data_IF_039548221911
#
_entry.id   IF_039548221911
#
_cell.length_a   1.000
_cell.length_b   1.000
_cell.length_c   1.000
_cell.angle_alpha   90.00
_cell.angle_beta   90.00
_cell.angle_gamma   90.00
#
_symmetry.space_group_name_H-M   'P 1'
#
loop_
_entity.id
_entity.type
_entity.pdbx_description
1 polymer ?
#
# COMPACT_ATOMS: atom_id res chain seq x y z
N UNK A 1 1.16 1.11 27.26
CA UNK A 1 0.29 0.68 26.58
C UNK A 1 0.51 1.66 25.14
N UNK A 2 0.55 3.02 24.81
CA UNK A 2 0.58 3.23 23.65
C UNK A 2 2.16 2.85 22.74
N UNK A 3 3.36 2.89 23.43
CA UNK A 3 4.97 2.53 22.96
C UNK A 3 4.58 1.51 22.43
N UNK A 4 3.93 0.74 22.88
CA UNK A 4 4.19 -1.00 22.71
C UNK A 4 3.51 -1.18 21.40
N UNK A 5 2.50 -0.02 21.02
CA UNK A 5 1.08 -0.57 19.72
C UNK A 5 1.69 0.25 18.66
N UNK A 6 2.83 1.49 18.87
CA UNK A 6 3.78 2.14 18.16
C UNK A 6 4.69 1.02 17.17
N UNK A 7 5.34 0.80 18.45
CA UNK A 7 6.07 -0.35 17.93
C UNK A 7 5.91 -1.54 17.29
N UNK A 8 4.67 -2.07 17.16
CA UNK A 8 4.39 -3.34 16.87
C UNK A 8 3.73 -2.84 15.61
N UNK A 9 3.27 -1.37 15.57
CA UNK A 9 2.79 -1.46 14.00
C UNK A 9 4.44 -0.78 13.38
N UNK A 10 4.86 -0.30 13.66
CA UNK A 10 6.39 -0.28 12.82
C UNK A 10 6.78 -1.25 12.35
N UNK A 11 7.30 -2.03 13.22
CA UNK A 11 7.38 -3.53 12.74
C UNK A 11 6.53 -4.26 11.49
N UNK A 12 5.54 -3.89 12.04
CA UNK A 12 4.48 -4.66 10.92
C UNK A 12 4.94 -4.21 9.58
N UNK A 13 4.86 -2.19 9.30
CA UNK A 13 5.43 -1.36 8.37
C UNK A 13 6.55 -2.11 7.85
N UNK A 14 6.98 -2.34 8.40
CA UNK A 14 8.81 -2.80 8.06
C UNK A 14 8.99 -4.31 7.38
N UNK A 15 7.53 -5.07 7.99
CA UNK A 15 7.18 -6.39 7.65
C UNK A 15 7.03 -6.63 6.01
N UNK A 16 5.69 -5.84 6.00
CA UNK A 16 5.03 -5.03 4.87
C UNK A 16 5.67 -5.08 3.98
N UNK A 17 6.66 -3.45 3.88
CA UNK A 17 7.77 -2.63 3.27
C UNK A 17 8.36 -4.03 2.32
N UNK A 18 9.20 -4.60 3.61
CA UNK A 18 9.75 -5.31 3.02
C UNK A 18 9.21 -6.88 1.69
N UNK A 19 8.23 -7.33 1.92
CA UNK A 19 7.46 -8.87 1.13
C UNK A 19 7.40 -7.69 0.02
N UNK A 20 6.68 -6.26 0.14
CA UNK A 20 6.34 -5.66 -1.46
C UNK A 20 7.89 -5.14 -1.88
N UNK A 21 8.29 -5.19 -1.06
CA UNK A 21 10.03 -4.67 -2.10
C UNK A 21 10.60 -6.07 -2.93
N UNK A 22 10.31 -6.99 -2.38
CA UNK A 22 10.59 -7.89 -2.64
C UNK A 22 9.91 -8.78 -3.96
N UNK A 23 8.32 -8.43 -4.02
CA UNK A 23 7.73 -8.62 -5.10
C UNK A 23 8.20 -7.83 -6.22
N UNK A 24 8.00 -6.48 -5.64
CA UNK A 24 8.93 -5.43 -6.59
C UNK A 24 9.85 -5.72 -7.99
N UNK A 25 10.74 -6.18 -6.80
CA UNK A 25 12.11 -6.67 -6.94
C UNK A 25 12.26 -7.71 -8.61
N UNK A 26 11.75 -8.84 -8.19
CA UNK A 26 11.34 -9.36 -9.02
C UNK A 26 10.27 -9.44 -10.25
N UNK A 27 9.47 -8.96 -10.44
CA UNK A 27 8.53 -8.31 -11.41
C UNK A 27 9.45 -6.83 -12.24
N UNK A 28 10.50 -6.57 -11.90
CA UNK A 28 11.17 -5.30 -12.27
C UNK A 28 12.40 -5.81 -13.04
N UNK A 29 12.70 -7.05 -12.23
CA UNK A 29 14.12 -8.16 -13.07
C UNK A 29 13.24 -8.44 -13.94
N UNK A 30 12.11 -9.31 -14.12
CA UNK A 30 11.51 -10.26 -14.78
C UNK A 30 11.39 -9.15 -16.23
N UNK A 31 10.30 -8.37 -16.03
CA UNK A 31 10.34 -7.47 -16.90
C UNK A 31 11.51 -6.26 -17.89
N UNK A 32 12.23 -6.37 -16.85
CA UNK A 32 13.40 -5.98 -17.86
C UNK A 32 14.31 -6.82 -18.88
N UNK A 33 14.54 -7.94 -18.26
CA UNK A 33 15.15 -8.98 -18.88
C UNK A 33 14.07 -8.89 -20.23
N UNK A 34 13.15 -9.05 -20.07
CA UNK A 34 11.93 -9.41 -21.18
C UNK A 34 11.98 -8.56 -22.27
N UNK A 35 12.28 -6.82 -21.44
CA UNK A 35 12.59 -5.59 -22.68
C UNK A 35 14.09 -5.79 -23.19
N UNK A 36 15.17 -6.84 -22.99
CA UNK A 36 16.14 -6.66 -23.39
C UNK A 36 17.39 -5.94 -22.77
N UNK A 37 17.10 -5.20 -21.31
CA UNK A 37 17.81 -4.88 -20.86
C UNK A 37 19.03 -5.23 -20.36
N UNK A 38 20.23 -5.13 -20.35
CA UNK A 38 21.56 -5.63 -20.47
C UNK A 38 21.62 -6.13 -19.26
N UNK A 39 21.70 -4.83 -18.27
CA UNK A 39 21.90 -4.87 -16.73
C UNK A 39 20.53 -4.47 -15.96
N UNK A 40 19.74 -5.20 -16.15
CA UNK A 40 18.37 -5.98 -15.85
C UNK A 40 18.29 -5.84 -14.51
N UNK A 41 19.30 -6.87 -13.52
CA UNK A 41 19.41 -6.53 -12.33
C UNK A 41 19.51 -5.77 -11.87
N UNK A 42 20.50 -4.69 -11.95
CA UNK A 42 21.09 -3.99 -11.68
C UNK A 42 20.21 -2.56 -11.32
N UNK A 43 19.34 -2.89 -12.32
CA UNK A 43 18.35 -1.68 -12.84
C UNK A 43 17.06 -1.83 -11.38
N UNK A 44 16.97 -3.18 -11.16
CA UNK A 44 15.91 -4.12 -10.75
C UNK A 44 15.93 -3.28 -9.29
N UNK A 45 17.58 -3.43 -8.53
CA UNK A 45 17.69 -3.12 -8.05
C UNK A 45 17.78 -1.45 -7.61
N UNK A 46 18.06 -0.68 -8.03
CA UNK A 46 17.90 0.77 -8.17
C UNK A 46 16.50 1.49 -7.63
N UNK A 47 15.61 0.21 -9.03
CA UNK A 47 13.93 0.33 -8.81
C UNK A 47 13.79 0.08 -7.00
N UNK A 48 13.84 -0.94 -6.72
CA UNK A 48 13.56 -1.11 -5.23
C UNK A 48 13.85 -0.58 -4.46
N UNK A 49 15.09 0.13 -4.36
CA UNK A 49 15.99 1.14 -3.23
C UNK A 49 15.64 2.48 -3.37
N UNK A 50 14.78 3.00 -4.58
CA UNK A 50 14.60 4.03 -4.84
C UNK A 50 12.84 3.85 -4.55
N UNK A 51 12.05 2.55 -4.45
CA UNK A 51 10.60 2.10 -4.12
C UNK A 51 10.71 2.25 -2.35
N UNK A 52 11.38 1.76 -1.82
CA UNK A 52 11.52 1.88 -0.37
C UNK A 52 10.89 2.98 -0.23
N UNK A 53 11.06 4.10 -0.73
CA UNK A 53 11.15 5.45 -0.72
C UNK A 53 9.58 5.86 -0.67
N UNK A 54 8.57 6.17 0.31
CA UNK A 54 7.42 6.18 0.54
C UNK A 54 6.83 7.19 -0.45
N UNK A 55 7.05 8.17 -1.02
CA UNK A 55 7.08 9.23 -2.08
C UNK A 55 6.93 8.61 -3.64
N UNK A 56 8.73 8.49 -3.92
CA UNK A 56 8.99 8.28 -5.08
C UNK A 56 8.79 6.99 -5.91
N UNK A 57 8.73 5.79 -5.07
CA UNK A 57 8.01 4.57 -5.68
C UNK A 57 8.81 4.32 -6.80
N UNK A 58 8.33 2.93 -7.40
CA UNK A 58 8.70 2.48 -8.95
C UNK A 58 8.77 3.57 -10.07
N UNK A 59 7.55 4.45 -9.93
CA UNK A 59 7.08 5.58 -11.17
C UNK A 59 8.55 6.63 -10.83
N UNK A 60 9.19 6.64 -10.37
CA UNK A 60 10.10 8.33 -10.30
C UNK A 60 11.59 7.47 -11.22
N UNK A 61 11.50 6.09 -11.27
CA UNK A 61 12.79 5.42 -12.08
C UNK A 61 11.88 4.88 -13.76
N UNK A 62 10.82 4.32 -13.72
CA UNK A 62 10.35 3.79 -15.00
C UNK A 62 9.73 4.82 -15.85
N UNK A 63 9.02 6.03 -15.33
CA UNK A 63 8.35 7.12 -15.99
C UNK A 63 9.04 8.33 -16.87
N UNK A 64 10.11 8.27 -16.41
CA UNK A 64 11.03 9.29 -16.48
C UNK A 64 11.86 8.12 -17.77
N UNK A 65 12.44 7.27 -17.07
CA UNK A 65 13.37 6.43 -18.48
C UNK A 65 12.04 6.24 -19.18
N UNK A 66 10.63 5.64 -19.22
CA UNK A 66 9.95 5.39 -20.14
C UNK A 66 9.80 6.63 -21.50
N UNK A 67 9.55 7.71 -21.03
CA UNK A 67 9.59 9.40 -21.93
C UNK A 67 10.63 9.48 -22.22
N UNK A 68 12.00 9.37 -21.73
CA UNK A 68 13.13 9.35 -22.46
C UNK A 68 13.69 8.35 -23.72
N UNK A 69 13.28 7.68 -23.24
CA UNK A 69 12.96 6.24 -24.36
C UNK A 69 12.48 6.59 -25.48
N UNK A 70 11.10 6.98 -25.38
CA UNK A 70 10.42 7.43 -26.42
C UNK A 70 10.89 8.56 -27.37
N UNK A 71 11.21 9.95 -26.09
CA UNK A 71 11.98 10.71 -26.74
C UNK A 71 13.02 10.60 -27.83
N UNK A 72 14.02 9.93 -27.65
CA UNK A 72 15.17 9.09 -28.15
C UNK A 72 14.81 8.12 -29.45
N UNK A 73 13.66 7.55 -30.13
CA UNK A 73 12.98 7.38 -30.85
C UNK A 73 12.95 5.84 -30.35
N UNK A 74 13.00 5.54 -29.38
CA UNK A 74 12.83 3.82 -28.46
C UNK A 74 11.54 3.65 -28.42
N UNK A 75 10.39 3.66 -28.96
CA UNK A 75 8.86 3.77 -28.55
C UNK A 75 8.44 2.08 -27.77
N UNK A 76 9.44 1.17 -28.50
CA UNK A 76 9.44 -0.14 -27.92
C UNK A 76 9.81 -0.62 -26.35
N UNK A 77 10.48 0.38 -26.16
CA UNK A 77 11.12 0.10 -25.09
C UNK A 77 10.18 1.07 -23.95
N UNK A 78 10.08 2.14 -24.17
CA UNK A 78 9.41 3.41 -23.65
C UNK A 78 7.94 2.71 -23.32
N UNK A 79 7.08 2.24 -23.93
CA UNK A 79 5.97 1.86 -24.18
C UNK A 79 6.31 0.20 -23.18
N UNK A 80 7.44 -0.29 -23.12
CA UNK A 80 7.67 -1.60 -22.36
C UNK A 80 7.81 -0.99 -20.68
N UNK A 81 8.57 -0.12 -20.41
CA UNK A 81 8.56 0.00 -19.28
C UNK A 81 7.47 0.89 -18.60
N UNK A 82 5.91 1.60 -19.07
CA UNK A 82 5.25 2.42 -18.96
C UNK A 82 4.42 1.17 -18.57
N UNK A 83 3.94 0.05 -19.49
CA UNK A 83 3.48 -0.99 -19.25
C UNK A 83 3.97 -2.08 -18.12
N UNK A 84 5.17 -1.64 -17.56
CA UNK A 84 6.04 -2.20 -16.61
C UNK A 84 6.05 -1.85 -15.12
N UNK A 85 5.66 -0.41 -15.29
CA UNK A 85 5.21 0.58 -14.50
C UNK A 85 3.56 0.44 -13.67
N UNK A 86 3.09 0.18 -14.49
CA UNK A 86 1.28 -0.39 -14.60
C UNK A 86 1.34 -1.40 -13.95
N UNK A 87 1.93 -2.48 -14.01
CA UNK A 87 2.11 -4.21 -13.94
C UNK A 87 2.48 -4.03 -12.06
N UNK A 88 3.46 -3.43 -12.32
CA UNK A 88 4.02 -3.47 -10.86
C UNK A 88 3.26 -2.52 -9.62
N UNK A 89 2.81 -1.57 -10.54
CA UNK A 89 1.61 -1.09 -9.58
C UNK A 89 0.27 -1.65 -9.35
N UNK A 90 -0.13 -2.45 -10.31
CA UNK A 90 -1.47 -2.94 -10.23
C UNK A 90 -0.97 -3.88 -9.16
N UNK A 91 0.21 -5.03 -9.18
CA UNK A 91 0.10 -5.75 -8.43
C UNK A 91 0.38 -5.54 -6.98
N UNK A 92 1.09 -4.08 -6.66
CA UNK A 92 1.25 -3.55 -5.21
C UNK A 92 -0.14 -3.30 -4.87
N UNK A 93 -1.15 -2.43 -5.37
CA UNK A 93 -1.90 -2.42 -5.01
C UNK A 93 -2.93 -3.30 -4.44
N UNK A 94 -2.92 -4.42 -4.84
CA UNK A 94 -3.61 -5.72 -4.58
C UNK A 94 -3.12 -6.50 -3.57
N UNK A 95 -1.61 -6.50 -3.21
CA UNK A 95 -0.72 -6.66 -2.28
C UNK A 95 -1.04 -6.00 -0.96
N UNK A 96 -0.64 -5.06 -1.27
CA UNK A 96 -0.45 -4.19 -0.02
C UNK A 96 -1.78 -3.92 0.85
N UNK A 97 -3.07 -3.77 0.78
CA UNK A 97 -4.03 -3.90 1.52
C UNK A 97 -4.38 -5.13 2.04
N UNK A 98 -3.65 -6.54 1.60
CA UNK A 98 -3.27 -7.87 2.43
C UNK A 98 -2.26 -7.71 2.92
N UNK A 99 -1.21 -7.17 3.15
CA UNK A 99 -0.39 -7.39 3.85
C UNK A 99 -0.76 -6.19 4.34
N UNK A 100 -1.35 -5.23 5.08
CA UNK A 100 -1.62 -4.02 6.14
C UNK A 100 -3.41 -4.60 6.50
N UNK A 101 -4.20 -5.18 5.72
CA UNK A 101 -5.45 -4.99 6.18
C UNK A 101 -5.41 -6.18 7.72
N UNK A 102 -4.54 -7.15 8.06
CA UNK A 102 -4.23 -7.97 8.68
C UNK A 102 -4.00 -6.87 10.59
N UNK A 103 -4.11 -5.93 10.33
CA UNK A 103 -3.65 -4.69 11.38
C UNK A 103 -4.75 -4.16 11.72
N UNK A 104 -5.64 -3.36 10.72
CA UNK A 104 -6.31 -2.64 11.00
C UNK A 104 -7.85 -2.95 12.19
N UNK A 105 -8.36 -3.97 11.78
CA UNK A 105 -8.91 -4.95 12.36
C UNK A 105 -10.66 -4.45 12.35
N UNK A 106 -11.16 -3.18 11.68
CA UNK A 106 -12.16 -2.79 11.60
C UNK A 106 -12.62 -3.23 10.44
N UNK A 107 -14.29 -4.00 10.10
CA UNK A 107 -14.59 -4.03 9.12
C UNK A 107 -14.96 -2.56 7.95
N UNK A 108 -14.46 -2.63 6.76
CA UNK A 108 -14.88 -0.97 6.00
C UNK A 108 -15.83 -0.59 5.86
N UNK A 109 -16.79 -1.86 6.43
CA UNK A 109 -18.37 -1.53 6.53
C UNK A 109 -18.70 -0.60 7.38
N UNK A 110 -17.90 -1.08 8.74
CA UNK A 110 -18.35 -0.53 10.10
C UNK A 110 -17.83 0.98 9.64
N UNK A 111 -16.28 0.70 9.44
CA UNK A 111 -15.74 2.71 9.27
C UNK A 111 -16.77 3.18 8.14
N UNK A 112 -16.86 3.00 7.04
CA UNK A 112 -18.08 3.54 6.72
C UNK A 112 -19.50 4.34 6.81
N UNK A 113 -20.33 3.25 7.84
CA UNK A 113 -21.48 3.61 8.93
C UNK A 113 -20.89 4.32 9.73
N UNK A 114 -19.52 4.53 10.42
CA UNK A 114 -19.45 5.39 11.87
C UNK A 114 -19.45 6.68 10.98
N UNK A 115 -18.10 7.05 9.72
CA UNK A 115 -18.67 8.49 8.98
C UNK A 115 -20.10 8.98 9.09
N UNK A 116 -20.98 7.94 8.07
CA UNK A 116 -22.13 8.22 7.80
C UNK A 116 -22.61 8.70 9.00
N UNK A 117 -22.97 8.10 10.16
CA UNK A 117 -23.67 8.72 11.45
C UNK A 117 -23.01 9.66 11.96
N UNK A 118 -21.36 9.39 12.24
CA UNK A 118 -21.30 10.83 13.09
C UNK A 118 -21.19 12.13 12.47
N UNK A 119 -21.07 12.31 10.60
CA UNK A 119 -21.52 13.31 9.73
C UNK A 119 -23.13 13.90 10.35
N UNK A 120 -24.35 12.57 10.38
CA UNK A 120 -25.46 12.87 10.60
C UNK A 120 -25.97 13.42 11.94
N UNK A 121 -25.20 13.29 13.14
CA UNK A 121 -25.00 13.51 14.14
C UNK A 121 -24.31 14.76 14.69
N UNK A 122 -23.10 15.14 14.10
CA UNK A 122 -22.12 16.44 14.99
C UNK A 122 -21.49 16.78 13.30
N UNK A 123 -22.19 16.65 12.11
CA UNK A 123 -22.08 17.36 10.84
C UNK A 123 -20.82 16.97 10.91
N UNK A 124 -19.87 18.68 10.24
CA UNK A 124 -18.70 17.69 9.67
C UNK A 124 -17.56 17.50 10.61
N UNK A 125 -17.21 17.77 11.78
CA UNK A 125 -16.72 17.38 13.11
C UNK A 125 -16.87 15.74 13.29
N UNK A 126 -18.40 15.10 12.78
CA UNK A 126 -18.84 13.83 12.80
C UNK A 126 -17.58 12.97 11.96
N UNK A 127 -17.26 13.42 10.93
CA UNK A 127 -16.83 13.08 9.99
C UNK A 127 -15.22 12.17 10.61
N UNK A 128 -14.82 12.69 11.42
CA UNK A 128 -13.43 12.28 12.09
C UNK A 128 -13.94 11.76 13.32
N UNK A 129 -15.11 11.86 14.56
CA UNK A 129 -15.14 11.92 15.56
C UNK A 129 -15.53 10.05 15.20
N UNK A 130 -17.04 9.79 14.29
CA UNK A 130 -17.58 8.55 14.38
C UNK A 130 -16.31 7.47 14.09
N UNK A 131 -15.58 7.42 12.97
CA UNK A 131 -14.28 6.98 13.35
C UNK A 131 -14.00 6.30 14.57
N UNK A 132 -13.34 7.34 15.06
CA UNK A 132 -12.38 7.52 16.22
C UNK A 132 -13.53 6.61 17.83
N UNK A 133 -14.84 6.70 17.94
CA UNK A 133 -15.51 6.16 18.37
C UNK A 133 -15.74 4.50 18.40
N UNK A 134 -16.16 4.05 16.62
CA UNK A 134 -16.28 2.84 16.58
C UNK A 134 -15.05 1.67 16.54
N UNK A 135 -13.59 3.05 16.15
CA UNK A 135 -12.57 2.32 16.71
C UNK A 135 -12.56 2.08 18.14
N UNK A 136 -12.41 2.71 19.42
CA UNK A 136 -12.91 2.54 20.58
C UNK A 136 -13.71 1.33 21.08
N UNK A 137 -14.66 1.42 20.43
CA UNK A 137 -15.57 0.28 20.80
C UNK A 137 -15.46 -1.26 20.25
N UNK A 138 -14.85 -1.10 19.04
CA UNK A 138 -14.06 -2.40 18.64
C UNK A 138 -12.83 -3.08 19.39
N UNK A 139 -11.99 -1.86 19.83
CA UNK A 139 -11.03 -2.11 20.46
C UNK A 139 -11.54 -2.59 21.93
N UNK A 140 -12.42 -2.20 22.64
CA UNK A 140 -12.68 -2.29 23.99
C UNK A 140 -13.65 -3.69 23.89
N UNK A 141 -13.88 -4.37 22.64
CA UNK A 141 -14.81 -5.04 22.25
C UNK A 141 -14.42 -6.74 22.58
N UNK A 142 -12.69 -6.01 21.46
CA UNK A 142 -11.73 -7.61 21.80
C UNK A 142 -10.97 -7.05 22.69
N UNK A 143 -10.65 -6.62 23.86
CA UNK A 143 -9.91 -6.55 24.49
C UNK A 143 -10.86 -7.19 25.72
N UNK A 144 -12.34 -7.32 25.30
CA UNK A 144 -13.32 -8.57 26.08
C UNK A 144 -13.35 -7.56 27.66
N UNK A 145 -13.74 -6.57 27.27
CA UNK A 145 -13.88 -5.53 28.51
C UNK A 145 -15.71 -5.55 28.25
N UNK A 146 -16.03 -5.63 26.83
CA UNK A 146 -17.33 -5.70 26.04
C UNK A 146 -17.57 -6.82 25.98
N UNK A 147 -18.63 -7.52 26.30
CA UNK A 147 -19.42 -8.79 25.97
C UNK A 147 -20.42 -8.56 24.56
N UNK A 148 -20.46 -8.35 23.68
CA UNK A 148 -21.43 -8.10 22.70
C UNK A 148 -22.10 -9.26 22.87
N UNK A 149 -23.36 -9.92 23.08
CA UNK A 149 -24.24 -11.19 22.06
C UNK A 149 -25.00 -10.02 21.09
N UNK A 150 -24.52 -10.10 20.76
CA UNK A 150 -25.58 -9.98 19.06
C UNK A 150 -25.57 -12.19 18.96
N UNK A 151 -26.35 -12.87 19.20
CA UNK A 151 -27.35 -13.67 18.39
C UNK A 151 -27.67 -13.02 17.18
N UNK A 152 -27.76 -13.57 15.93
CA UNK A 152 -28.33 -13.38 14.60
C UNK A 152 -29.52 -14.30 14.92
#
# INVERSE_FOLDING_TARGET
>A
MVIAQLSKAGIGFIKAQFLLSLVTFFLALAGLLVLGIDYAALMALVIVIVDILPILGTGSVLVPWGIISMANGDNTLGVGLIVLFIVITVVRRIIEPKVFSTNLGISPLAALVSVYLGFQLLGFIGLFVGPVVVILIEALAKAGVIKWTIKL
#
